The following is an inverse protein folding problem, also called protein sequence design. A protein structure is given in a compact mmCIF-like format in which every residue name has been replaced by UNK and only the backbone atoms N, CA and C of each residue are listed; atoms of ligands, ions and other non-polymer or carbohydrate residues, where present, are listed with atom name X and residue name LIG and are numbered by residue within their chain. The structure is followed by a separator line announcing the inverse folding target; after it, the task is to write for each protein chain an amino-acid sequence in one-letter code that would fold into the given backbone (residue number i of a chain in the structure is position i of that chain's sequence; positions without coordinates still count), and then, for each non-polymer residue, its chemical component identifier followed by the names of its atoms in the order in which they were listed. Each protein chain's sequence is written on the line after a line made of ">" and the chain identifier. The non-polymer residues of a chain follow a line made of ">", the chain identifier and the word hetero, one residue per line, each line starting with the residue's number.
data_IF_338613216118
#
_entry.id   IF_338613216118
#
_cell.length_a   1.000
_cell.length_b   1.000
_cell.length_c   1.000
_cell.angle_alpha   90.00
_cell.angle_beta   90.00
_cell.angle_gamma   90.00
#
_symmetry.space_group_name_H-M   'P 1'
#
loop_
_entity.id
_entity.type
_entity.pdbx_description
1 polymer ?
#
# COMPACT_ATOMS: atom_id res chain seq x y z
N UNK A 1 18.54 16.24 -9.09
CA UNK A 1 17.21 16.78 -9.86
C UNK A 1 16.53 16.07 -10.91
N UNK A 2 15.50 15.38 -10.07
CA UNK A 2 14.71 14.43 -10.92
C UNK A 2 14.01 15.22 -12.14
N UNK A 3 14.00 15.00 -13.20
CA UNK A 3 13.13 15.71 -14.38
C UNK A 3 11.87 15.40 -14.44
N UNK A 4 11.07 16.35 -13.85
CA UNK A 4 9.41 16.09 -13.79
C UNK A 4 9.20 15.52 -14.87
N UNK A 5 8.35 14.95 -15.73
CA UNK A 5 8.35 14.71 -17.25
C UNK A 5 7.20 15.23 -17.50
N UNK A 6 7.00 16.34 -18.27
CA UNK A 6 5.68 16.70 -18.64
C UNK A 6 4.41 16.19 -18.55
N UNK A 7 3.62 17.13 -17.96
CA UNK A 7 2.31 16.47 -18.49
C UNK A 7 1.68 15.79 -19.50
N UNK A 8 0.95 14.74 -20.24
CA UNK A 8 0.39 14.27 -21.10
C UNK A 8 -0.59 13.52 -21.01
N UNK A 9 -1.88 14.44 -21.96
CA UNK A 9 -3.02 14.13 -21.57
C UNK A 9 -3.54 12.80 -21.34
N UNK A 10 -3.13 11.74 -22.26
CA UNK A 10 -3.65 10.51 -22.02
C UNK A 10 -2.71 9.59 -21.06
N UNK A 11 -1.91 10.22 -20.37
CA UNK A 11 -1.40 10.01 -19.30
C UNK A 11 -1.56 10.18 -18.02
N UNK A 12 -2.38 11.48 -18.21
CA UNK A 12 -2.81 12.06 -17.12
C UNK A 12 -4.34 11.64 -16.72
N UNK A 13 -5.14 11.11 -17.80
CA UNK A 13 -6.13 9.89 -17.95
C UNK A 13 -6.14 8.99 -16.88
N UNK A 14 -4.89 7.77 -17.53
CA UNK A 14 -4.44 6.70 -17.26
C UNK A 14 -4.14 7.23 -15.25
N UNK A 15 -2.86 8.05 -15.19
CA UNK A 15 -2.66 8.13 -13.77
C UNK A 15 -3.93 8.79 -12.76
N UNK A 16 -5.60 9.32 -13.20
CA UNK A 16 -6.42 9.30 -12.32
C UNK A 16 -7.08 8.20 -12.25
N UNK A 17 -7.09 7.45 -13.64
CA UNK A 17 -8.02 6.10 -13.44
C UNK A 17 -7.05 5.56 -12.15
N UNK A 18 -5.84 4.96 -12.73
CA UNK A 18 -4.53 4.06 -11.72
C UNK A 18 -5.21 4.59 -10.11
N UNK A 19 -5.25 6.02 -10.05
CA UNK A 19 -5.47 5.93 -8.22
C UNK A 19 -6.74 5.90 -8.14
N UNK A 20 -7.56 6.02 -8.90
CA UNK A 20 -9.33 5.54 -8.31
C UNK A 20 -9.84 4.38 -8.27
N UNK A 21 -8.24 3.30 -9.36
CA UNK A 21 -9.16 2.00 -9.18
C UNK A 21 -7.37 1.36 -9.03
N UNK A 22 -6.49 1.21 -8.99
CA UNK A 22 -5.78 0.87 -8.21
C UNK A 22 -5.41 0.99 -7.04
N UNK A 23 -4.77 2.35 -7.35
CA UNK A 23 -4.16 2.35 -5.25
C UNK A 23 -5.31 2.54 -4.05
N UNK A 24 -6.98 2.74 -4.76
CA UNK A 24 -7.73 2.76 -3.32
C UNK A 24 -8.13 1.03 -3.51
N UNK A 25 -8.00 0.41 -4.12
CA UNK A 25 -8.19 -1.36 -3.99
C UNK A 25 -6.96 -1.53 -3.37
N UNK A 26 -5.95 -1.49 -3.62
CA UNK A 26 -4.97 -1.79 -2.30
C UNK A 26 -5.09 -1.08 -0.89
N UNK A 27 -5.59 0.03 -1.17
CA UNK A 27 -5.95 0.25 0.00
C UNK A 27 -7.04 -0.23 1.01
N UNK A 28 -7.88 -0.29 0.08
CA UNK A 28 -9.42 -0.97 0.13
C UNK A 28 -9.05 -2.95 0.71
N UNK A 29 -8.05 -3.39 0.14
CA UNK A 29 -7.80 -5.02 0.22
C UNK A 29 -6.93 -4.89 1.66
N UNK A 30 -6.57 -3.84 1.81
CA UNK A 30 -5.41 -4.18 3.07
C UNK A 30 -6.55 -3.63 4.39
N UNK A 31 -7.42 -2.78 4.09
CA UNK A 31 -8.21 -2.63 5.54
C UNK A 31 -9.16 -3.43 5.73
N UNK A 32 -9.98 -4.08 4.56
CA UNK A 32 -10.76 -5.44 4.27
C UNK A 32 -10.29 -6.56 5.35
N UNK A 33 -9.03 -6.88 5.13
CA UNK A 33 -8.29 -7.92 5.51
C UNK A 33 -7.99 -8.19 6.63
N UNK A 34 -7.70 -6.92 6.98
CA UNK A 34 -7.02 -6.99 8.72
C UNK A 34 -8.41 -7.16 9.60
N UNK A 35 -9.22 -6.97 9.56
CA UNK A 35 -10.33 -7.61 10.44
C UNK A 35 -10.85 -8.95 10.17
N UNK A 36 -10.86 -9.33 8.64
CA UNK A 36 -11.00 -10.80 8.60
C UNK A 36 -9.53 -11.70 9.69
N UNK A 37 -8.81 -11.40 9.40
CA UNK A 37 -7.35 -11.85 9.97
C UNK A 37 -7.70 -11.84 11.55
N UNK A 38 -8.56 -11.09 12.11
CA UNK A 38 -8.64 -10.75 13.61
C UNK A 38 -9.80 -11.61 14.26
N UNK A 39 -10.63 -12.46 12.81
CA UNK A 39 -11.98 -13.14 13.29
C UNK A 39 -11.21 -14.85 13.28
N UNK A 40 -10.25 -15.04 13.04
CA UNK A 40 -9.69 -16.71 13.13
C UNK A 40 -10.18 -17.36 12.17
N UNK A 41 -9.72 -17.14 11.15
CA UNK A 41 -10.20 -18.35 9.84
C UNK A 41 -10.85 -19.70 9.99
N UNK A 42 -11.66 -20.14 9.64
CA UNK A 42 -12.01 -21.53 9.71
C UNK A 42 -11.04 -22.59 9.28
N UNK A 43 -9.96 -22.81 8.59
CA UNK A 43 -9.22 -23.58 8.22
C UNK A 43 -7.96 -22.77 8.59
N UNK A 44 -6.79 -23.27 8.63
CA UNK A 44 -5.14 -22.74 8.46
C UNK A 44 -5.20 -22.34 7.02
N UNK A 45 -5.51 -23.03 5.84
CA UNK A 45 -5.21 -23.22 4.69
C UNK A 45 -5.72 -21.07 4.64
N UNK A 46 -6.98 -21.10 4.97
CA UNK A 46 -7.82 -19.67 4.48
C UNK A 46 -7.15 -18.80 5.10
N UNK A 47 -6.35 -19.13 6.72
CA UNK A 47 -5.70 -18.23 7.33
C UNK A 47 -4.31 -18.02 6.30
N UNK A 48 -3.42 -19.08 6.10
CA UNK A 48 -2.78 -18.26 4.91
C UNK A 48 -2.95 -17.68 3.95
N UNK A 49 -4.27 -17.72 3.42
CA UNK A 49 -4.63 -16.92 1.83
C UNK A 49 -4.82 -15.52 2.78
N UNK A 50 -5.18 -15.33 4.08
CA UNK A 50 -5.82 -13.87 4.27
C UNK A 50 -4.25 -13.28 4.78
N UNK A 51 -3.23 -13.68 5.31
CA UNK A 51 -2.23 -13.34 5.39
C UNK A 51 -1.48 -12.97 4.39
N UNK A 52 -1.42 -13.91 3.71
CA UNK A 52 -0.60 -13.80 2.13
C UNK A 52 -0.85 -12.63 1.63
N UNK A 53 -2.21 -12.48 1.22
CA UNK A 53 -3.52 -11.55 0.64
C UNK A 53 -2.84 -9.76 1.50
N UNK A 54 -2.79 -10.19 3.09
CA UNK A 54 -2.53 -8.63 3.78
C UNK A 54 -0.95 -8.03 3.25
N UNK A 55 -0.09 -9.35 3.49
CA UNK A 55 0.99 -8.93 3.00
C UNK A 55 1.53 -8.21 1.63
N UNK A 56 0.82 -8.76 1.18
CA UNK A 56 1.00 -8.32 -0.94
C UNK A 56 0.52 -6.90 -1.11
N UNK A 57 -0.61 -6.93 0.03
CA UNK A 57 -0.85 -5.04 -0.40
C UNK A 57 -0.64 -4.53 0.15
N UNK A 58 -0.35 -4.65 1.71
CA UNK A 58 1.44 -3.71 2.42
C UNK A 58 1.73 -3.54 1.62
N UNK A 59 2.82 -4.29 1.14
CA UNK A 59 4.20 -4.39 0.87
C UNK A 59 3.82 -3.40 -0.91
N UNK A 60 2.85 -3.57 -1.79
CA UNK A 60 2.70 -2.64 -2.67
C UNK A 60 2.28 -1.24 -2.15
N UNK A 61 1.67 -0.75 -1.06
CA UNK A 61 1.56 0.42 -0.72
C UNK A 61 2.96 1.24 -0.56
N UNK A 62 3.08 0.36 0.56
CA UNK A 62 4.91 0.41 1.14
C UNK A 62 5.77 1.06 -0.21
N UNK A 63 6.14 -0.13 -1.05
CA UNK A 63 6.75 0.42 -2.20
C UNK A 63 6.20 1.98 -3.32
N UNK A 64 5.05 1.86 -3.65
CA UNK A 64 4.70 3.39 -3.87
C UNK A 64 4.89 4.27 -3.05
N UNK A 65 4.17 4.34 -1.22
CA UNK A 65 5.13 5.30 -0.55
C UNK A 65 6.23 6.10 -0.85
N UNK A 66 7.14 5.31 -0.92
CA UNK A 66 9.00 5.18 -0.43
C UNK A 66 8.93 5.03 -2.25
N UNK A 67 8.14 5.57 -3.16
CA UNK A 67 8.60 5.53 -4.29
C UNK A 67 9.66 5.13 -5.27
N UNK A 68 9.19 3.61 -4.71
CA UNK A 68 10.60 2.77 -5.54
C UNK A 68 10.15 2.00 -7.13
N UNK A 69 11.48 1.52 -7.24
CA UNK A 69 11.46 1.55 -8.87
C UNK A 69 10.23 0.72 -9.22
N UNK A 70 9.50 -0.09 -8.67
CA UNK A 70 8.46 -0.97 -9.14
C UNK A 70 7.01 -0.97 -9.52
N UNK A 71 7.01 0.70 -9.13
CA UNK A 71 5.99 1.97 -8.83
C UNK A 71 6.21 2.43 -10.12
N UNK A 72 5.64 2.32 -10.92
CA UNK A 72 6.13 3.39 -12.55
C UNK A 72 5.09 4.85 -12.52
N UNK A 73 4.02 4.84 -11.35
CA UNK A 73 3.62 6.02 -10.95
C UNK A 73 3.94 6.55 -9.55
N UNK A 74 4.37 8.11 -9.93
CA UNK A 74 5.09 8.28 -8.70
C UNK A 74 3.93 9.07 -7.71
N UNK A 75 4.18 9.13 -6.58
CA UNK A 75 3.07 9.58 -5.37
C UNK A 75 3.02 11.16 -5.75
N UNK A 76 4.02 11.88 -6.37
CA UNK A 76 3.46 13.32 -6.47
C UNK A 76 3.30 13.67 -7.46
N UNK A 77 2.55 13.03 -8.43
CA UNK A 77 1.73 13.17 -8.84
C UNK A 77 0.43 13.82 -8.64
N UNK A 78 0.51 13.01 -7.74
CA UNK A 78 -1.26 13.38 -7.47
C UNK A 78 -1.24 14.43 -6.40
N UNK A 79 -0.10 14.77 -5.76
CA UNK A 79 -0.14 15.60 -4.16
C UNK A 79 0.41 16.99 -4.67
N UNK A 80 0.72 17.74 -4.01
CA UNK A 80 0.98 19.27 -3.51
C UNK A 80 2.35 19.25 -3.74
N UNK A 81 3.50 19.84 -4.45
CA UNK A 81 4.71 20.29 -4.18
C UNK A 81 5.26 20.23 -2.57
N UNK A 82 4.61 19.96 -1.23
CA UNK A 82 5.14 20.06 -0.29
C UNK A 82 5.08 18.44 0.14
N UNK A 83 4.45 17.98 -0.52
CA UNK A 83 4.51 16.61 -0.10
C UNK A 83 5.79 15.39 -0.71
N UNK A 84 6.59 14.87 0.16
CA UNK A 84 7.49 14.51 -0.26
C UNK A 84 7.35 12.65 0.27
N UNK A 85 8.00 11.75 -0.72
CA UNK A 85 7.89 10.18 -0.26
C UNK A 85 8.82 10.28 0.99
N UNK A 86 8.70 9.54 2.31
CA UNK A 86 9.02 9.11 2.94
C UNK A 86 9.84 7.78 2.85
N UNK A 87 10.92 7.69 2.78
CA UNK A 87 11.83 6.61 2.28
C UNK A 87 11.56 5.42 3.87
N UNK A 88 11.84 6.21 4.93
CA UNK A 88 11.70 5.13 6.35
C UNK A 88 10.51 5.89 7.21
N UNK A 89 9.30 5.84 6.52
CA UNK A 89 7.67 5.65 7.43
C UNK A 89 7.91 4.39 7.92
N UNK A 90 8.64 3.24 7.16
CA UNK A 90 8.18 2.07 8.11
C UNK A 90 9.81 1.65 8.61
N UNK A 91 9.52 0.89 9.26
CA UNK A 91 10.88 -0.08 9.68
C UNK A 91 11.27 -0.96 8.74
N UNK A 92 12.59 -0.66 8.89
CA UNK A 92 13.31 -1.48 7.64
C UNK A 92 13.57 -3.36 8.14
N UNK A 93 13.25 -3.60 9.46
CA UNK A 93 13.41 -4.92 9.96
C UNK A 93 11.82 -5.59 9.24
N UNK A 94 10.99 -4.58 9.68
CA UNK A 94 9.70 -5.09 9.15
C UNK A 94 9.12 -4.92 8.26
N UNK A 95 9.83 -3.88 7.08
CA UNK A 95 9.88 -4.53 5.83
C UNK A 95 9.94 -5.82 5.31
N UNK A 96 11.49 -6.00 5.54
CA UNK A 96 12.06 -7.09 5.25
C UNK A 96 10.88 -8.50 5.94
N UNK A 97 10.92 -8.31 6.47
CA UNK A 97 10.35 -9.54 7.20
C UNK A 97 8.56 -9.56 6.52
N UNK A 98 7.81 -8.31 5.89
CA UNK A 98 6.91 -8.49 4.90
C UNK A 98 6.70 -8.87 3.70
N UNK A 99 8.10 -8.69 3.27
CA UNK A 99 8.84 -9.43 1.71
C UNK A 99 9.00 -10.75 2.12
N UNK A 100 9.41 -11.34 3.21
CA UNK A 100 10.05 -13.01 3.31
C UNK A 100 8.35 -13.58 3.72
N UNK A 101 7.15 -13.05 3.66
CA UNK A 101 5.83 -13.59 3.81
C UNK A 101 5.35 -13.67 2.27
N UNK A 102 5.69 -12.69 1.40
CA UNK A 102 5.71 -13.68 0.01
C UNK A 102 6.16 -13.99 -0.40
N UNK A 103 8.05 -14.03 -0.44
CA UNK A 103 8.60 -14.58 -0.81
C UNK A 103 8.96 -16.01 -0.32
N UNK A 104 8.36 -17.41 -1.02
CA UNK A 104 8.35 -18.46 -0.30
C UNK A 104 9.00 -19.17 -0.32
N UNK A 105 9.88 -19.55 -1.31
CA UNK A 105 10.72 -20.08 -2.22
C UNK A 105 12.30 -19.73 -1.37
N UNK A 106 12.70 -19.46 -0.22
CA UNK A 106 14.22 -18.49 -0.09
C UNK A 106 14.64 -19.80 0.99
N UNK A 107 15.89 -19.29 0.73
CA UNK A 107 16.66 -20.33 2.17
C UNK A 107 15.91 -19.31 3.49
N UNK A 108 16.26 -18.01 3.25
CA UNK A 108 15.81 -17.07 4.53
C UNK A 108 14.35 -17.35 5.08
N UNK A 109 13.79 -18.16 4.63
CA UNK A 109 12.21 -19.03 5.22
C UNK A 109 12.49 -20.29 6.35
N UNK A 110 13.08 -20.31 6.37
CA UNK A 110 13.78 -21.70 7.33
C UNK A 110 13.99 -21.20 8.48
N UNK A 111 13.05 -20.90 9.83
CA UNK A 111 13.12 -20.46 10.83
C UNK A 111 12.60 -19.04 10.82
N UNK A 112 12.46 -18.28 10.10
CA UNK A 112 11.71 -16.81 9.85
C UNK A 112 10.65 -16.98 11.11
N UNK A 113 10.76 -15.90 12.12
CA UNK A 113 9.67 -15.58 13.12
C UNK A 113 8.23 -15.10 11.87
N UNK A 114 7.23 -15.80 11.84
CA UNK A 114 6.03 -15.44 11.40
C UNK A 114 5.13 -13.82 12.64
N UNK A 115 4.86 -13.24 10.88
CA UNK A 115 4.21 -12.14 11.61
C UNK A 115 3.11 -12.23 12.33
N UNK A 116 2.78 -11.77 12.92
CA UNK A 116 1.36 -11.91 14.22
C UNK A 116 0.43 -11.04 14.62
N UNK A 117 -0.53 -10.60 14.80
CA UNK A 117 -1.45 -10.00 15.10
C UNK A 117 -1.04 -8.50 15.64
N UNK A 118 -0.16 -8.68 16.34
CA UNK A 118 0.69 -7.55 17.17
C UNK A 118 1.61 -6.56 15.33
N UNK A 119 2.21 -7.37 14.88
CA UNK A 119 2.99 -7.21 13.84
C UNK A 119 1.70 -6.74 12.84
N UNK A 120 0.62 -7.24 11.99
CA UNK A 120 -0.45 -6.63 11.47
C UNK A 120 -1.04 -5.53 11.86
N UNK A 121 -1.34 -4.95 12.78
CA UNK A 121 -1.31 -3.81 13.78
C UNK A 121 -0.90 -2.92 13.67
N UNK A 122 0.18 -3.01 13.74
CA UNK A 122 1.59 -2.22 13.47
C UNK A 122 1.76 -1.82 11.93
N UNK A 123 1.59 -2.74 11.26
CA UNK A 123 1.90 -2.88 9.62
C UNK A 123 0.55 -1.61 8.85
N UNK A 124 -0.65 -1.49 9.69
CA UNK A 124 -1.70 -1.38 9.53
C UNK A 124 -1.44 -0.10 9.79
N UNK A 125 -1.63 0.39 11.15
CA UNK A 125 -1.45 1.78 11.27
C UNK A 125 -0.38 2.92 10.82
N UNK A 126 0.95 1.97 10.50
CA UNK A 126 1.78 2.72 10.01
C UNK A 126 1.41 3.23 8.48
N UNK A 127 1.05 2.24 7.47
CA UNK A 127 0.51 2.74 6.41
C UNK A 127 -0.65 3.64 6.44
N UNK A 128 -1.41 3.34 7.29
CA UNK A 128 -2.38 4.40 7.59
C UNK A 128 -1.92 5.78 8.14
N UNK A 129 -0.94 6.27 8.82
CA UNK A 129 -0.88 6.85 8.87
C UNK A 129 -0.17 7.44 7.48
N UNK A 130 0.99 7.23 6.60
CA UNK A 130 1.26 7.42 5.71
C UNK A 130 0.04 7.85 4.35
N UNK A 131 -0.91 6.91 4.99
CA UNK A 131 -2.38 7.45 3.84
C UNK A 131 -2.73 8.19 4.22
N UNK A 132 -3.07 8.89 5.53
CA UNK A 132 -3.52 10.13 5.75
C UNK A 132 -2.40 11.34 5.79
N UNK A 133 -1.03 11.38 5.66
CA UNK A 133 -0.24 12.14 5.05
C UNK A 133 -0.38 12.46 3.46
N UNK A 134 -0.62 11.50 2.95
CA UNK A 134 -0.64 11.46 1.10
C UNK A 134 -2.26 12.43 1.12
N UNK A 135 -3.13 11.94 2.07
CA UNK A 135 -4.45 12.44 1.83
C UNK A 135 -4.71 14.40 1.81
N UNK A 136 -4.19 14.61 2.83
CA UNK A 136 -3.70 15.76 2.90
C UNK A 136 -3.34 16.46 2.11
N UNK A 137 -2.28 15.84 1.37
CA UNK A 137 -1.49 16.55 0.53
C UNK A 137 -1.83 16.55 -1.11
N UNK A 138 -3.29 15.68 -1.16
CA UNK A 138 -4.19 15.15 -2.44
C UNK A 138 -3.97 17.09 -3.16
N UNK A 139 -3.87 16.72 -4.52
CA UNK A 139 -4.73 18.37 -5.09
C UNK A 139 -6.34 17.95 -5.25
N UNK A 140 -7.11 18.86 -5.37
CA UNK A 140 -8.31 18.84 -5.61
C UNK A 140 -9.12 18.07 -6.55
N UNK A 141 -8.50 17.86 -7.99
CA UNK A 141 -8.86 16.45 -8.59
C UNK A 141 -8.43 15.26 -8.27
N UNK A 142 -7.20 14.67 -7.87
CA UNK A 142 -6.70 13.86 -7.10
C UNK A 142 -7.54 13.14 -6.00
N UNK A 143 -8.16 14.49 -5.12
CA UNK A 143 -8.93 14.04 -3.75
C UNK A 143 -10.28 13.45 -4.46
N UNK A 144 -10.60 14.30 -5.74
CA UNK A 144 -11.82 13.83 -6.22
C UNK A 144 -12.18 12.51 -7.05
N UNK A 145 -10.82 11.92 -7.50
CA UNK A 145 -10.55 10.64 -8.19
C UNK A 145 -10.66 9.64 -6.51
N UNK A 146 -9.74 10.36 -5.83
CA UNK A 146 -9.66 9.34 -4.28
C UNK A 146 -10.97 9.04 -3.96
N UNK A 147 -11.74 9.67 -3.28
CA UNK A 147 -12.81 10.18 -2.91
C UNK A 147 -13.43 8.88 -3.61
N UNK A 148 -14.35 9.11 -4.87
CA UNK A 148 -14.79 7.66 -5.73
C UNK A 148 -14.30 6.53 -5.61
N UNK A 149 -13.06 6.45 -5.71
CA UNK A 149 -12.17 5.12 -5.71
C UNK A 149 -12.25 4.93 -4.39
N UNK A 150 -12.40 5.12 -3.04
CA UNK A 150 -12.81 4.80 -2.01
C UNK A 150 -14.42 4.22 -1.55
N UNK A 151 -15.21 4.88 -2.10
CA UNK A 151 -16.94 4.68 -2.02
C UNK A 151 -16.94 3.37 -3.19
N UNK A 152 -16.54 3.65 -4.00
CA UNK A 152 -16.46 2.30 -4.88
C UNK A 152 -16.06 0.93 -4.57
N UNK A 153 -15.22 0.70 -3.10
CA UNK A 153 -14.91 -0.32 -2.82
C UNK A 153 -15.71 -0.23 -1.36
N UNK A 154 -16.47 0.52 -1.03
CA UNK A 154 -17.34 0.48 0.26
C UNK A 154 -16.59 1.22 1.55
N UNK A 155 -15.47 2.07 0.91
CA UNK A 155 -15.06 2.69 2.65
C UNK A 155 -15.09 4.15 2.82
#
# INVERSE_FOLDING_TARGET
>A
MTKIRKPNAATESVAEEWLRRHLCYEVGMMRQLLPVLAHSPPSQFERNIHIECFHLHARNLIEFFKNKDPCDIDPRRFTKPSYQPDGNFIDKDLEARINQQISHLTSNRVGAKQLGPSDWRKISATIEAEIARFEKHLTKDAEGHWRLGLSDMGL
#
